data_IF_488312332307
#
_entry.id   IF_488312332307
#
_cell.length_a   1.000
_cell.length_b   1.000
_cell.length_c   1.000
_cell.angle_alpha   90.00
_cell.angle_beta   90.00
_cell.angle_gamma   90.00
#
_symmetry.space_group_name_H-M   'P 1'
#
loop_
_entity.id
_entity.type
_entity.pdbx_description
1 polymer ?
#
# COMPACT_ATOMS: atom_id res chain seq x y z
N UNK A 1 22.56 -16.72 -0.54
CA UNK A 1 23.71 -15.62 -0.91
C UNK A 1 24.80 -15.27 -1.80
N UNK A 2 25.32 -16.53 -1.47
CA UNK A 2 26.43 -17.13 -2.44
C UNK A 2 26.23 -17.40 -3.48
N UNK A 3 25.26 -18.22 -3.45
CA UNK A 3 24.08 -18.99 -4.77
C UNK A 3 23.82 -17.77 -5.54
N UNK A 4 23.51 -16.81 -5.13
CA UNK A 4 22.76 -15.34 -5.38
C UNK A 4 23.83 -14.78 -6.51
N UNK A 5 24.87 -14.73 -5.94
CA UNK A 5 25.87 -14.04 -6.71
C UNK A 5 26.59 -14.66 -7.52
N UNK A 6 26.83 -16.15 -7.24
CA UNK A 6 27.38 -17.01 -8.30
C UNK A 6 26.42 -16.95 -9.37
N UNK A 7 25.32 -17.16 -9.23
CA UNK A 7 23.96 -17.15 -10.61
C UNK A 7 24.17 -15.91 -11.06
N UNK A 8 24.43 -14.90 -10.55
CA UNK A 8 24.16 -13.35 -11.26
C UNK A 8 25.70 -12.85 -11.72
N UNK A 9 27.03 -14.11 -11.39
CA UNK A 9 28.06 -13.32 -12.19
C UNK A 9 28.64 -12.31 -11.03
N UNK A 10 28.24 -11.52 -10.05
CA UNK A 10 28.69 -10.52 -9.50
C UNK A 10 29.05 -11.09 -8.22
N UNK A 11 30.18 -9.85 -7.31
CA UNK A 11 30.60 -10.36 -6.45
C UNK A 11 29.32 -10.06 -5.01
N UNK A 12 29.71 -10.73 -3.76
CA UNK A 12 28.91 -9.93 -2.55
C UNK A 12 28.88 -8.82 -2.47
N UNK A 13 30.04 -7.93 -2.58
CA UNK A 13 30.61 -6.53 -2.62
C UNK A 13 29.38 -5.82 -3.44
N UNK A 14 29.57 -6.28 -4.97
CA UNK A 14 28.28 -6.06 -5.70
C UNK A 14 26.88 -5.65 -5.72
N UNK A 15 26.92 -7.16 -4.95
CA UNK A 15 25.58 -7.12 -4.65
C UNK A 15 25.05 -6.25 -3.55
N UNK A 16 25.83 -6.25 -2.45
CA UNK A 16 25.20 -5.14 -1.23
C UNK A 16 25.63 -3.53 -2.18
N UNK A 17 26.44 -3.12 -2.92
CA UNK A 17 26.21 -2.01 -3.17
C UNK A 17 24.56 -1.83 -4.15
N UNK A 18 24.15 -2.50 -4.27
CA UNK A 18 23.01 -2.35 -4.94
C UNK A 18 21.26 -2.73 -4.49
N UNK A 19 22.13 -3.33 -3.53
CA UNK A 19 20.74 -4.36 -2.81
C UNK A 19 21.14 -4.16 -0.86
N UNK A 20 20.37 -3.52 -0.41
CA UNK A 20 20.69 -3.19 1.16
C UNK A 20 20.55 -4.41 1.48
N UNK A 21 19.42 -5.04 1.45
CA UNK A 21 19.50 -6.80 2.13
C UNK A 21 18.59 -7.79 1.26
N UNK A 22 18.74 -8.97 1.93
CA UNK A 22 18.04 -10.07 1.22
C UNK A 22 16.10 -9.38 1.49
N UNK A 23 15.54 -8.88 1.74
CA UNK A 23 14.41 -7.99 2.24
C UNK A 23 14.48 -7.36 1.23
N UNK A 24 15.66 -6.73 1.19
CA UNK A 24 14.95 -5.51 -0.26
C UNK A 24 14.70 -6.11 -1.42
N UNK A 25 15.61 -7.13 -2.12
CA UNK A 25 15.56 -8.05 -3.19
C UNK A 25 14.17 -8.41 -3.20
N UNK A 26 13.31 -9.19 -2.30
CA UNK A 26 12.18 -9.81 -2.43
C UNK A 26 11.20 -8.86 -1.93
N UNK A 27 10.86 -7.82 -1.16
CA UNK A 27 9.93 -6.67 -0.81
C UNK A 27 10.05 -5.73 -1.57
N UNK A 28 11.52 -5.33 -2.47
CA UNK A 28 11.59 -4.31 -2.96
C UNK A 28 12.07 -3.39 -2.24
N UNK A 29 12.37 -1.58 -2.81
CA UNK A 29 12.48 -0.90 -2.15
C UNK A 29 11.46 -0.95 -1.10
N UNK A 30 11.84 -0.81 0.33
CA UNK A 30 10.86 0.45 1.03
C UNK A 30 10.09 1.75 0.60
N UNK A 31 8.78 1.60 0.75
CA UNK A 31 7.73 2.94 0.21
C UNK A 31 9.01 3.95 0.80
N UNK A 32 9.48 4.95 -0.32
CA UNK A 32 9.66 6.30 -0.53
C UNK A 32 8.41 6.92 0.56
N UNK A 33 9.23 8.06 1.22
CA UNK A 33 8.42 9.28 1.72
C UNK A 33 7.61 9.79 0.52
N UNK A 34 6.64 10.18 -0.16
CA UNK A 34 5.79 10.74 -0.72
C UNK A 34 6.66 12.13 -0.84
N UNK A 35 7.34 12.47 -2.21
CA UNK A 35 8.13 13.42 -2.38
C UNK A 35 7.04 14.86 -2.72
N UNK A 36 7.91 15.91 -2.70
CA UNK A 36 6.70 17.12 -2.63
C UNK A 36 6.22 17.62 -4.27
N UNK A 37 6.31 16.72 -4.83
CA UNK A 37 5.50 16.60 -6.29
C UNK A 37 4.45 15.92 -6.21
N UNK A 38 4.96 14.77 -5.51
CA UNK A 38 3.13 13.78 -5.36
C UNK A 38 2.19 14.18 -4.41
N UNK A 39 2.95 14.91 -3.67
CA UNK A 39 1.75 15.79 -2.16
C UNK A 39 1.61 16.82 -3.19
N UNK A 40 2.06 17.75 -3.69
CA UNK A 40 1.56 19.40 -4.09
C UNK A 40 0.55 18.52 -5.13
N UNK A 41 0.91 17.63 -6.32
CA UNK A 41 -0.11 16.84 -7.16
C UNK A 41 -1.37 16.34 -6.49
N UNK A 42 -1.68 15.65 -5.49
CA UNK A 42 -2.66 15.25 -4.68
C UNK A 42 -3.44 16.43 -3.80
N UNK A 43 -2.57 17.62 -3.50
CA UNK A 43 -3.09 19.05 -2.94
C UNK A 43 -3.56 19.61 -4.10
N UNK A 44 -3.63 19.50 -5.37
CA UNK A 44 -3.91 20.42 -6.31
C UNK A 44 -4.68 21.00 -6.72
N UNK A 45 -6.02 19.92 -6.18
CA UNK A 45 -7.54 19.50 -6.82
C UNK A 45 -8.06 19.19 -5.41
N UNK A 46 -9.51 19.29 -5.60
CA UNK A 46 -10.82 18.56 -5.32
C UNK A 46 -10.92 16.47 -5.33
N UNK A 47 -10.86 15.82 -5.02
CA UNK A 47 -10.47 14.79 -5.50
C UNK A 47 -12.63 14.53 -5.42
N UNK A 48 -13.15 13.59 -6.28
CA UNK A 48 -14.31 12.95 -6.23
C UNK A 48 -14.47 11.76 -5.30
N UNK A 49 -13.28 11.25 -5.05
CA UNK A 49 -13.31 10.44 -3.61
C UNK A 49 -12.03 10.16 -3.27
N UNK A 50 -11.59 11.18 -2.25
CA UNK A 50 -10.26 10.96 -1.57
C UNK A 50 -9.47 9.99 -0.70
N UNK A 51 -10.35 8.76 -1.12
CA UNK A 51 -9.87 7.46 -0.28
C UNK A 51 -9.06 6.47 -1.59
N UNK A 52 -10.00 6.62 -2.90
CA UNK A 52 -9.62 6.18 -3.47
C UNK A 52 -8.09 6.82 -4.42
N UNK A 53 -8.44 8.23 -4.51
CA UNK A 53 -7.19 8.67 -4.69
C UNK A 53 -5.71 8.89 -3.66
N UNK A 54 -5.95 8.68 -2.43
CA UNK A 54 -5.42 8.35 -1.27
C UNK A 54 -4.74 6.88 -1.71
N UNK A 55 -5.52 6.22 -1.85
CA UNK A 55 -5.17 4.25 -1.80
C UNK A 55 -4.14 4.45 -3.00
N UNK A 56 -4.65 4.93 -4.24
CA UNK A 56 -4.00 4.84 -5.42
C UNK A 56 -2.45 5.79 -5.66
N UNK A 57 -2.16 6.54 -4.67
CA UNK A 57 -1.17 7.29 -4.24
C UNK A 57 -0.15 6.72 -3.40
N UNK A 58 -1.03 5.72 -2.75
CA UNK A 58 -0.24 5.05 -1.49
C UNK A 58 0.53 3.71 -2.66
N UNK A 59 -0.01 3.00 -3.34
CA UNK A 59 0.22 2.35 -4.33
C UNK A 59 1.23 2.42 -5.20
N UNK A 60 0.88 3.45 -5.98
CA UNK A 60 2.10 4.47 -6.36
C UNK A 60 3.27 4.19 -5.74
N UNK A 61 3.40 4.67 -4.55
CA UNK A 61 4.79 4.59 -3.72
C UNK A 61 5.06 2.82 -3.04
N UNK A 62 3.93 2.19 -2.44
CA UNK A 62 4.98 1.11 -2.14
C UNK A 62 4.72 0.29 -3.39
N UNK A 63 4.79 0.68 -4.83
CA UNK A 63 4.51 -0.54 -5.46
C UNK A 63 6.05 0.01 -6.32
N UNK A 64 7.08 0.62 -5.55
CA UNK A 64 8.27 1.31 -6.38
C UNK A 64 9.39 0.24 -6.90
N UNK A 65 8.81 -0.02 -8.26
CA UNK A 65 9.71 -0.89 -8.83
C UNK A 65 9.63 -0.31 -11.04
N UNK A 66 9.84 0.89 -11.04
CA UNK A 66 9.52 1.72 -12.33
C UNK A 66 10.19 1.62 -13.26
N UNK A 67 11.61 0.68 -13.14
CA UNK A 67 12.49 0.93 -13.90
C UNK A 67 12.82 -0.54 -14.41
N UNK A 68 11.53 -1.76 -14.49
CA UNK A 68 11.77 -3.07 -15.26
C UNK A 68 10.75 -2.91 -16.65
N UNK A 69 11.50 -3.82 -17.47
CA UNK A 69 10.50 -3.97 -18.72
C UNK A 69 9.60 -4.64 -18.25
N UNK A 70 8.16 -4.63 -18.66
CA UNK A 70 6.80 -5.34 -18.47
C UNK A 70 7.14 -6.66 -17.99
N UNK A 71 7.56 -7.29 -18.87
CA UNK A 71 8.08 -9.10 -18.70
C UNK A 71 9.12 -9.42 -17.71
N UNK A 72 9.98 -8.07 -17.28
CA UNK A 72 11.10 -8.91 -16.40
C UNK A 72 10.11 -8.53 -15.11
N UNK A 73 9.03 -7.24 -14.95
CA UNK A 73 8.74 -6.83 -13.84
C UNK A 73 7.62 -8.48 -13.22
N UNK A 74 7.01 -8.45 -14.19
CA UNK A 74 5.96 -9.72 -14.22
C UNK A 74 6.83 -10.77 -13.52
N UNK A 75 7.77 -11.43 -14.19
CA UNK A 75 8.87 -11.90 -13.79
C UNK A 75 8.78 -12.05 -11.87
N UNK A 76 9.94 -11.08 -11.84
CA UNK A 76 10.08 -10.87 -10.77
C UNK A 76 9.18 -10.26 -9.66
N UNK A 77 7.87 -9.67 -9.86
CA UNK A 77 6.73 -10.00 -9.25
C UNK A 77 6.41 -11.91 -8.66
N UNK A 78 5.58 -12.16 -9.93
CA UNK A 78 5.61 -13.66 -9.79
C UNK A 78 6.79 -14.47 -8.43
N UNK A 79 8.44 -14.09 -8.68
CA UNK A 79 9.18 -15.35 -7.99
C UNK A 79 9.25 -14.19 -6.27
N UNK A 80 8.63 -13.01 -6.22
CA UNK A 80 8.35 -12.60 -4.65
C UNK A 80 7.00 -13.27 -4.00
N UNK A 81 5.98 -13.31 -5.06
CA UNK A 81 5.14 -13.74 -4.56
C UNK A 81 5.00 -15.06 -3.99
N UNK A 82 5.70 -16.00 -4.87
CA UNK A 82 6.03 -17.73 -4.23
C UNK A 82 7.24 -17.61 -3.05
N UNK A 83 8.02 -16.25 -2.91
CA UNK A 83 8.92 -16.78 -2.17
C UNK A 83 7.92 -15.57 -0.73
N UNK A 84 7.15 -15.10 -0.58
CA UNK A 84 5.87 -14.66 0.30
C UNK A 84 5.27 -15.87 0.84
N UNK A 85 4.58 -15.97 -0.18
CA UNK A 85 4.00 -17.50 0.17
C UNK A 85 4.47 -18.77 1.26
N UNK A 86 5.87 -18.86 1.06
CA UNK A 86 6.80 -19.14 1.87
C UNK A 86 7.26 -18.66 3.06
N UNK A 87 7.40 -17.80 3.30
CA UNK A 87 7.84 -17.15 4.42
C UNK A 87 7.28 -16.38 5.25
N UNK A 88 6.34 -15.99 6.26
CA UNK A 88 6.00 -15.42 7.03
C UNK A 88 6.34 -14.03 7.28
N UNK A 89 7.46 -14.02 7.60
CA UNK A 89 8.37 -13.34 8.06
C UNK A 89 9.03 -11.70 7.02
N UNK A 90 8.40 -12.22 6.16
CA UNK A 90 8.34 -11.21 4.56
C UNK A 90 7.07 -10.73 5.17
N UNK A 91 5.71 -11.21 4.94
CA UNK A 91 4.44 -10.49 5.39
C UNK A 91 4.37 -9.47 6.40
N UNK A 92 5.39 -9.92 7.63
CA UNK A 92 5.44 -8.92 8.46
C UNK A 92 6.14 -7.26 8.14
N UNK A 93 6.99 -7.78 7.67
CA UNK A 93 8.05 -6.58 7.29
C UNK A 93 7.14 -5.55 6.33
N UNK A 94 6.49 -6.49 5.14
CA UNK A 94 5.93 -5.58 4.27
C UNK A 94 4.49 -5.00 4.80
N UNK A 95 3.88 -5.72 6.08
CA UNK A 95 3.01 -5.03 6.78
C UNK A 95 3.64 -3.67 7.80
N UNK A 96 4.63 -4.17 8.66
CA UNK A 96 5.50 -3.05 8.90
C UNK A 96 5.93 -1.22 8.26
N UNK A 97 6.16 -1.88 6.81
CA UNK A 97 6.52 -0.72 5.60
C UNK A 97 5.17 0.20 5.47
N UNK A 98 4.13 -1.05 5.43
CA UNK A 98 2.73 -0.31 5.49
C UNK A 98 2.45 0.77 6.33
N UNK A 99 2.13 0.41 7.80
CA UNK A 99 2.11 0.84 8.78
C UNK A 99 2.60 2.17 9.17
N UNK A 100 4.66 2.03 8.73
CA UNK A 100 5.24 3.26 8.59
C UNK A 100 4.74 4.30 7.97
N UNK A 101 3.70 4.25 6.87
CA UNK A 101 3.13 5.54 6.09
C UNK A 101 2.21 5.83 7.16
N UNK A 102 1.46 5.34 7.95
CA UNK A 102 0.05 6.04 8.61
C UNK A 102 0.62 7.11 9.21
N UNK A 103 1.59 8.01 9.77
CA UNK A 103 1.84 8.75 10.22
C UNK A 103 1.93 10.18 8.94
N UNK A 104 2.43 9.87 7.75
CA UNK A 104 2.07 10.27 6.40
C UNK A 104 0.96 10.55 5.57
N UNK A 105 0.45 9.73 5.93
CA UNK A 105 -0.97 9.65 5.03
C UNK A 105 -2.32 10.68 6.32
N UNK A 106 -2.42 10.53 7.37
CA UNK A 106 -2.91 11.37 7.91
C UNK A 106 -2.58 12.79 7.94
N UNK A 107 -1.46 13.08 7.84
CA UNK A 107 -0.53 14.77 7.74
C UNK A 107 -0.84 14.97 6.42
N UNK A 108 -0.85 14.41 5.38
CA UNK A 108 -1.52 14.62 3.72
C UNK A 108 -2.64 14.61 3.86
N UNK A 109 -3.82 13.73 4.89
CA UNK A 109 -5.26 14.29 4.70
C UNK A 109 -5.36 15.85 5.20
N UNK A 110 -5.19 15.54 6.29
CA UNK A 110 -5.27 16.97 7.47
C UNK A 110 -4.77 18.25 6.07
N UNK A 111 -3.83 18.19 5.73
CA UNK A 111 -3.39 19.22 4.97
C UNK A 111 -4.08 19.76 3.63
N UNK A 112 -5.36 18.14 3.17
CA UNK A 112 -6.01 17.86 2.10
C UNK A 112 -7.04 19.08 2.80
N UNK A 113 -7.78 18.56 3.89
CA UNK A 113 -8.69 19.11 4.48
C UNK A 113 -9.11 20.61 4.78
N UNK A 114 -7.68 21.34 4.93
CA UNK A 114 -7.14 22.92 5.18
C UNK A 114 -7.46 23.43 3.58
N UNK A 115 -7.58 22.54 2.73
CA UNK A 115 -7.10 22.97 1.31
C UNK A 115 -8.33 22.91 1.08
N UNK A 116 -9.51 22.26 1.12
CA UNK A 116 -10.86 21.63 0.74
C UNK A 116 -11.78 20.87 2.06
N UNK A 117 -12.16 21.82 2.69
CA UNK A 117 -12.93 21.70 4.11
C UNK A 117 -14.18 21.13 3.34
N UNK A 118 -14.69 21.01 2.58
CA UNK A 118 -15.95 20.14 2.26
C UNK A 118 -15.97 19.31 1.37
N UNK A 119 -14.28 18.11 1.77
CA UNK A 119 -14.06 17.20 1.42
C UNK A 119 -14.24 16.06 2.06
N UNK A 120 -14.57 16.58 3.67
CA UNK A 120 -15.32 16.12 4.52
C UNK A 120 -15.65 14.96 4.50
N UNK A 121 -15.60 13.97 4.98
CA UNK A 121 -17.02 12.53 5.15
C UNK A 121 -18.10 12.71 6.02
N UNK A 122 -17.31 12.95 7.45
CA UNK A 122 -18.21 12.66 8.64
C UNK A 122 -17.63 14.27 9.34
N UNK A 123 -18.55 15.32 9.09
CA UNK A 123 -18.49 16.59 9.67
C UNK A 123 -18.18 16.77 11.27
N UNK A 124 -19.08 15.66 12.07
CA UNK A 124 -18.72 15.40 13.29
C UNK A 124 -17.63 15.54 13.82
N UNK A 125 -16.42 14.83 13.28
CA UNK A 125 -15.32 14.65 13.84
C UNK A 125 -14.26 15.40 13.27
N UNK A 126 -13.20 15.96 14.38
CA UNK A 126 -12.49 16.70 14.11
C UNK A 126 -11.62 16.15 12.98
N UNK A 127 -10.38 17.09 12.15
CA UNK A 127 -9.58 16.49 11.12
C UNK A 127 -8.76 15.28 11.25
N UNK A 128 -7.91 15.71 12.53
CA UNK A 128 -7.14 14.36 12.59
C UNK A 128 -8.01 13.18 12.93
N UNK A 129 -9.16 13.22 13.79
CA UNK A 129 -9.67 11.76 14.16
C UNK A 129 -10.31 11.34 12.38
N UNK A 130 -10.61 11.96 11.60
CA UNK A 130 -11.46 11.39 10.07
C UNK A 130 -10.00 10.87 9.29
N UNK A 131 -8.90 11.67 9.55
CA UNK A 131 -7.83 11.93 8.73
C UNK A 131 -7.04 10.50 8.86
N UNK A 132 -7.10 9.87 10.69
CA UNK A 132 -6.49 8.76 11.04
C UNK A 132 -7.36 7.66 10.72
N UNK A 133 -8.71 7.83 10.78
CA UNK A 133 -9.34 6.62 10.66
C UNK A 133 -9.52 6.09 9.03
N UNK A 134 -9.31 7.22 8.11
CA UNK A 134 -9.52 6.74 6.43
C UNK A 134 -7.95 6.41 6.17
N UNK A 135 -6.59 6.99 6.82
CA UNK A 135 -5.87 6.24 6.64
C UNK A 135 -5.33 5.08 6.91
N UNK A 136 -6.10 4.10 7.89
CA UNK A 136 -6.24 2.91 8.46
C UNK A 136 -7.07 2.34 7.65
N UNK A 137 -7.79 2.58 6.93
CA UNK A 137 -8.94 2.10 6.12
C UNK A 137 -8.21 1.69 4.65
N UNK A 138 -7.45 2.79 4.05
CA UNK A 138 -6.39 2.49 2.94
C UNK A 138 -5.25 1.60 3.04
N UNK A 139 -4.84 1.65 4.22
CA UNK A 139 -3.75 0.91 4.93
C UNK A 139 -4.46 -0.92 4.98
N UNK A 140 -5.82 -0.89 5.64
CA UNK A 140 -5.99 -2.01 5.55
C UNK A 140 -6.66 -2.37 4.25
N UNK A 141 -7.12 -1.72 3.09
CA UNK A 141 -7.43 -2.08 2.18
C UNK A 141 -6.32 -2.49 0.98
N UNK A 142 -5.49 -2.07 1.05
CA UNK A 142 -4.22 -2.09 0.31
C UNK A 142 -3.68 -3.93 0.65
N UNK A 143 -3.50 -3.93 2.43
CA UNK A 143 -3.33 -5.33 2.68
C UNK A 143 -4.24 -6.26 2.88
N UNK A 144 -5.40 -6.09 2.67
CA UNK A 144 -6.01 -7.08 2.66
C UNK A 144 -6.19 -7.83 0.72
N UNK A 145 -5.52 -6.24 -0.23
CA UNK A 145 -5.58 -6.53 -1.46
C UNK A 145 -4.29 -7.25 -1.73
N UNK A 146 -3.16 -6.86 -1.36
CA UNK A 146 -2.26 -8.14 -1.15
C UNK A 146 -2.46 -9.18 -1.02
N UNK A 147 -2.58 -9.25 0.33
CA UNK A 147 -2.99 -10.62 0.90
C UNK A 147 -3.89 -11.68 -0.37
N UNK A 148 -5.11 -11.07 -0.77
CA UNK A 148 -5.80 -11.39 -1.98
C UNK A 148 -5.33 -12.06 -3.16
N UNK A 149 -4.38 -10.91 -3.21
CA UNK A 149 -3.52 -10.96 -4.69
C UNK A 149 -2.39 -12.13 -4.62
N UNK A 150 -1.62 -12.18 -3.31
CA UNK A 150 -0.75 -13.42 -2.69
C UNK A 150 -1.65 -14.82 -3.23
N UNK A 151 -2.68 -14.55 -2.60
CA UNK A 151 -3.74 -16.23 -2.70
C UNK A 151 -4.19 -16.73 -3.86
N UNK A 152 -4.28 -15.03 -5.15
CA UNK A 152 -5.12 -15.86 -6.35
C UNK A 152 -4.04 -16.56 -6.97
N UNK A 153 -4.59 -17.47 -7.68
CA UNK A 153 -4.03 -18.32 -8.98
C UNK A 153 -3.20 -17.29 -9.99
N UNK A 154 -3.87 -16.06 -10.00
CA UNK A 154 -3.99 -15.71 -11.41
C UNK A 154 -1.86 -15.01 -11.01
N UNK A 155 -1.42 -14.44 -11.93
CA UNK A 155 0.26 -14.11 -12.19
C UNK A 155 0.37 -12.79 -12.28
N UNK A 156 -0.67 -12.00 -12.86
CA UNK A 156 -0.75 -10.53 -13.11
C UNK A 156 -0.68 -9.63 -11.86
N UNK A 157 0.42 -9.14 -12.50
CA UNK A 157 0.55 -7.72 -11.53
C UNK A 157 -0.91 -6.46 -11.88
N UNK A 158 -1.38 -6.39 -12.93
CA UNK A 158 -2.41 -5.45 -13.18
C UNK A 158 -3.70 -5.80 -12.53
N UNK A 159 -3.70 -7.03 -11.65
CA UNK A 159 -4.52 -6.99 -10.72
C UNK A 159 -4.59 -6.96 -9.30
N UNK A 160 -3.26 -6.43 -9.04
CA UNK A 160 -3.42 -6.23 -7.51
C UNK A 160 -3.82 -4.91 -7.10
N UNK A 161 -3.66 -3.59 -8.24
CA UNK A 161 -4.59 -2.51 -7.77
C UNK A 161 -5.74 -2.60 -7.75
N UNK A 162 -6.67 -3.51 -9.08
CA UNK A 162 -8.13 -3.74 -8.64
C UNK A 162 -8.54 -4.19 -7.40
N UNK A 163 -7.81 -5.58 -6.72
CA UNK A 163 -7.92 -6.28 -5.67
C UNK A 163 -7.55 -5.33 -4.56
N UNK A 164 -7.08 -4.15 -4.13
CA UNK A 164 -7.01 -3.27 -3.69
C UNK A 164 -8.18 -2.20 -3.24
N UNK A 165 -8.78 -1.89 -4.79
CA UNK A 165 -9.74 -1.53 -4.86
C UNK A 165 -10.95 -2.21 -4.39
N UNK A 166 -10.94 -3.25 -4.87
CA UNK A 166 -12.04 -4.15 -4.49
C UNK A 166 -12.28 -4.45 -2.99
N UNK A 167 -11.14 -4.62 -1.97
CA UNK A 167 -10.77 -4.64 -0.80
C UNK A 167 -11.29 -3.39 -0.46
N UNK A 168 -11.34 -2.47 -0.73
CA UNK A 168 -11.97 -0.96 -0.31
C UNK A 168 -13.01 -1.09 -0.02
N UNK A 169 -14.27 -1.39 -1.27
CA UNK A 169 -15.23 -1.81 -1.47
C UNK A 169 -15.82 -2.81 -0.45
N UNK A 170 -15.29 -3.47 -0.19
CA UNK A 170 -15.65 -4.59 0.72
C UNK A 170 -15.77 -3.84 2.10
N UNK A 171 -15.18 -3.33 2.53
CA UNK A 171 -14.83 -2.77 3.82
C UNK A 171 -16.15 -1.95 3.52
N UNK A 172 -15.45 -0.65 3.06
CA UNK A 172 -17.25 -0.20 3.18
C UNK A 172 -18.27 -0.40 2.94
N UNK A 173 -18.60 -1.84 2.53
CA UNK A 173 -19.58 -2.43 2.50
C UNK A 173 -20.16 -3.27 3.56
N UNK A 174 -19.00 -3.42 4.21
CA UNK A 174 -19.06 -4.20 5.72
C UNK A 174 -19.36 -3.23 6.61
N UNK A 175 -18.76 -2.17 6.77
CA UNK A 175 -19.33 -1.20 7.81
C UNK A 175 -20.63 -0.22 7.26
N UNK A 176 -21.24 -0.34 6.08
CA UNK A 176 -22.88 0.18 6.13
C UNK A 176 -23.92 -0.82 6.59
N UNK A 177 -23.47 -2.46 6.19
CA UNK A 177 -24.15 -3.37 6.87
C UNK A 177 -24.49 -3.61 8.37
N UNK A 178 -23.17 -2.97 8.99
CA UNK A 178 -23.15 -3.21 10.48
C UNK A 178 -24.50 -3.01 11.05
N UNK A 179 -24.61 -3.12 11.80
CA UNK A 179 -26.29 -2.42 13.09
C UNK A 179 -25.59 -1.21 13.81
N UNK A 180 -26.29 -0.44 13.66
CA UNK A 180 -26.43 0.96 14.70
C UNK A 180 -26.54 0.78 16.02
N UNK A 181 -26.33 -0.60 16.83
CA UNK A 181 -26.79 -1.11 18.08
C UNK A 181 -26.70 -2.52 18.54
N UNK A 182 -25.99 -2.51 19.42
CA UNK A 182 -26.31 -4.06 19.86
C UNK A 182 -28.22 -4.06 20.47
N UNK A 183 -28.72 -4.49 20.07
CA UNK A 183 -29.99 -4.80 20.69
C UNK A 183 -29.78 -5.32 22.25
N UNK A 184 -29.93 -4.01 22.61
CA UNK A 184 -30.08 -4.14 24.43
C UNK A 184 -31.32 -5.14 24.49
N UNK A 185 -31.59 -6.54 24.28
CA UNK A 185 -33.03 -7.14 24.73
C UNK A 185 -32.47 -7.15 26.74
N UNK A 186 -33.11 -6.27 27.01
CA UNK A 186 -33.55 -6.70 28.46
C UNK A 186 -34.73 -6.12 28.74
#
# INVERSE_FOLDING_TARGET
MDDICEAAGISKRTFFNYVDSKETAVLGEPPRDFNEEQRGRFLSHRHANVVAALLDLTLDNVISGQFADPEQRAVLLRRRKRIRRSDPDLDHLGSSRLNGSYAVLTEMLQAYYQAFPEAKLAPELTDAEESAQLALVVIGAIRLGFSSWVDAKTESYEQLRPRCKASLHSITRLCRALPDKEENDD
#
